data_IF_865277572388
#
_entry.id   IF_865277572388
#
_cell.length_a   1.000
_cell.length_b   1.000
_cell.length_c   1.000
_cell.angle_alpha   90.00
_cell.angle_beta   90.00
_cell.angle_gamma   90.00
#
_symmetry.space_group_name_H-M   'P 1'
#
loop_
_entity.id
_entity.type
_entity.pdbx_description
1 polymer ?
#
# COMPACT_ATOMS: atom_id res chain seq x y z
N UNK A 1 -19.98 -11.82 -10.96
CA UNK A 1 -20.45 -12.02 -9.84
C UNK A 1 -18.67 -12.48 -9.09
N UNK A 2 -17.89 -12.36 -8.49
CA UNK A 2 -16.90 -13.05 -8.22
C UNK A 2 -17.24 -14.30 -6.84
N UNK A 3 -16.87 -15.58 -7.31
CA UNK A 3 -17.83 -16.78 -6.66
C UNK A 3 -16.50 -16.25 -5.36
N UNK A 4 -16.77 -16.13 -4.37
CA UNK A 4 -16.08 -15.64 -2.68
C UNK A 4 -16.25 -17.10 -2.48
N UNK A 5 -15.05 -17.85 -2.43
CA UNK A 5 -15.18 -19.04 -1.93
C UNK A 5 -15.89 -19.43 -0.66
N UNK A 6 -16.87 -20.79 -0.47
CA UNK A 6 -17.42 -20.88 0.29
C UNK A 6 -17.09 -20.81 1.89
N UNK A 7 -15.59 -21.07 1.81
CA UNK A 7 -15.02 -20.70 3.10
C UNK A 7 -14.53 -19.59 3.59
N UNK A 8 -14.35 -18.67 3.01
CA UNK A 8 -14.65 -17.12 3.02
C UNK A 8 -15.48 -16.32 3.83
N UNK A 9 -16.93 -16.93 3.17
CA UNK A 9 -18.24 -16.57 3.90
C UNK A 9 -18.52 -17.25 4.66
N UNK A 10 -18.29 -18.45 4.74
CA UNK A 10 -18.86 -19.49 6.43
C UNK A 10 -17.74 -19.00 7.49
N UNK A 11 -16.57 -18.89 7.25
CA UNK A 11 -15.64 -19.03 8.38
C UNK A 11 -14.96 -17.89 8.68
N UNK A 12 -14.40 -16.81 7.67
CA UNK A 12 -14.23 -15.44 7.93
C UNK A 12 -15.14 -15.00 8.97
N UNK A 13 -14.46 -13.94 9.84
CA UNK A 13 -15.22 -13.04 10.60
C UNK A 13 -15.06 -12.03 10.18
N UNK A 14 -16.04 -11.34 9.89
CA UNK A 14 -16.13 -9.56 9.45
C UNK A 14 -15.17 -8.66 10.39
N UNK A 15 -13.96 -8.53 9.44
CA UNK A 15 -13.09 -7.92 10.33
C UNK A 15 -13.16 -6.44 10.40
N UNK A 16 -13.84 -5.94 11.34
CA UNK A 16 -14.33 -4.40 11.05
C UNK A 16 -12.56 -3.58 10.71
N UNK A 17 -12.05 -4.08 11.66
CA UNK A 17 -10.62 -3.42 11.74
C UNK A 17 -9.89 -3.66 10.12
N UNK A 18 -9.99 -4.60 9.53
CA UNK A 18 -9.42 -4.80 7.88
C UNK A 18 -10.14 -3.72 7.49
N UNK A 19 -11.45 -2.85 7.38
CA UNK A 19 -11.93 -1.86 6.60
C UNK A 19 -11.26 0.12 7.42
N UNK A 20 -10.98 -0.65 8.99
CA UNK A 20 -10.83 0.62 9.53
C UNK A 20 -9.35 0.76 9.01
N UNK A 21 -8.13 0.05 8.96
CA UNK A 21 -7.33 -0.25 7.89
C UNK A 21 -6.93 0.41 6.91
N UNK A 22 -7.90 -0.39 5.96
CA UNK A 22 -8.04 0.39 4.61
C UNK A 22 -8.07 1.85 4.54
N UNK A 23 -9.21 2.28 5.30
CA UNK A 23 -9.11 3.80 5.20
C UNK A 23 -8.08 4.71 6.06
N UNK A 24 -7.71 3.67 6.60
CA UNK A 24 -6.22 4.58 7.55
C UNK A 24 -5.23 4.65 6.52
N UNK A 25 -5.09 3.43 5.51
CA UNK A 25 -4.38 3.42 4.81
C UNK A 25 -4.56 4.30 3.66
N UNK A 26 -5.72 4.22 2.75
CA UNK A 26 -6.04 5.47 1.88
C UNK A 26 -5.90 6.86 2.60
N UNK A 27 -6.41 7.61 3.38
CA UNK A 27 -5.80 8.81 4.04
C UNK A 27 -4.24 8.70 4.31
N UNK A 28 -3.53 7.96 5.13
CA UNK A 28 -1.91 8.10 4.97
C UNK A 28 -1.45 8.01 3.51
N UNK A 29 -2.10 7.65 2.48
CA UNK A 29 -1.44 7.76 1.02
C UNK A 29 -1.02 9.00 0.49
N UNK A 30 -1.36 10.25 1.01
CA UNK A 30 -1.24 11.65 0.56
C UNK A 30 0.01 11.93 1.15
N UNK A 31 0.14 11.99 2.83
CA UNK A 31 1.27 12.52 3.28
C UNK A 31 2.52 11.75 2.96
N UNK A 32 2.55 10.19 2.68
CA UNK A 32 2.78 9.60 2.13
C UNK A 32 3.58 9.70 0.96
N UNK A 33 2.81 10.40 -0.24
CA UNK A 33 3.12 10.73 -1.91
C UNK A 33 4.18 11.78 -1.40
N UNK A 34 3.94 12.82 -0.65
CA UNK A 34 4.90 13.99 -0.37
C UNK A 34 6.58 13.88 0.12
N UNK A 35 6.22 12.82 0.45
CA UNK A 35 8.19 12.27 0.96
C UNK A 35 8.64 11.24 0.04
N UNK A 36 7.50 9.97 -0.82
CA UNK A 36 8.47 9.09 -1.89
C UNK A 36 8.77 9.74 -2.91
N UNK A 37 7.74 10.94 -3.56
CA UNK A 37 8.49 11.84 -4.50
C UNK A 37 10.30 11.79 -4.37
N UNK A 38 10.86 12.24 -3.01
CA UNK A 38 12.10 12.50 -2.77
C UNK A 38 12.68 11.30 -2.70
N UNK A 39 12.64 10.00 -2.35
CA UNK A 39 13.49 8.91 -1.49
C UNK A 39 13.39 8.02 -2.57
N UNK A 40 12.50 7.35 -3.34
CA UNK A 40 12.03 6.62 -4.31
C UNK A 40 12.24 7.13 -6.03
N UNK A 41 12.74 5.89 -7.11
CA UNK A 41 12.62 6.27 -7.96
C UNK A 41 11.83 4.93 -8.52
N UNK A 42 11.81 5.20 -10.21
CA UNK A 42 10.99 3.97 -10.72
C UNK A 42 9.57 3.69 -10.61
N UNK A 43 8.95 4.72 -9.77
CA UNK A 43 7.60 4.00 -9.42
C UNK A 43 6.60 3.89 -10.58
N UNK A 44 5.47 2.98 -9.98
CA UNK A 44 4.78 2.10 -11.17
C UNK A 44 3.66 3.33 -11.58
N UNK A 45 3.27 3.09 -12.58
CA UNK A 45 2.06 4.32 -13.47
C UNK A 45 1.12 4.01 -13.17
N UNK A 46 0.30 2.80 -12.08
CA UNK A 46 -0.82 2.50 -11.28
C UNK A 46 -0.64 3.13 -9.66
N UNK A 47 0.58 3.58 -9.21
CA UNK A 47 1.17 3.87 -7.87
C UNK A 47 0.94 5.11 -8.02
N UNK A 48 1.98 5.53 -9.13
CA UNK A 48 2.12 7.32 -8.91
C UNK A 48 1.33 8.36 -9.97
N UNK A 49 0.31 9.10 -9.41
CA UNK A 49 -0.29 9.80 -9.82
C UNK A 49 0.43 11.23 -10.00
N UNK A 50 0.15 11.63 -11.42
CA UNK A 50 1.37 13.10 -11.67
C UNK A 50 -0.14 13.74 -11.28
N UNK A 51 -1.29 13.81 -11.53
CA UNK A 51 -2.47 14.54 -11.42
C UNK A 51 -2.63 15.45 -9.65
N UNK A 52 -2.60 14.17 -8.97
CA UNK A 52 -2.45 13.91 -7.44
C UNK A 52 -1.39 14.97 -7.02
N UNK A 53 -0.01 15.07 -7.62
CA UNK A 53 0.67 15.54 -8.04
C UNK A 53 0.68 17.47 -7.91
N UNK A 54 -0.11 17.67 -8.70
CA UNK A 54 -0.41 18.80 -9.56
C UNK A 54 -1.29 19.30 -8.24
N UNK A 55 -2.28 18.89 -7.90
CA UNK A 55 -3.37 19.17 -6.89
C UNK A 55 -2.54 19.76 -5.40
N UNK A 56 -1.82 18.65 -5.29
CA UNK A 56 -0.77 19.36 -3.96
C UNK A 56 0.24 20.16 -4.34
N UNK A 57 0.59 20.43 -5.47
CA UNK A 57 1.27 21.60 -5.79
C UNK A 57 0.37 22.94 -5.43
N UNK A 58 -0.79 23.05 -6.41
CA UNK A 58 -1.29 24.01 -6.50
C UNK A 58 -1.88 24.63 -5.28
N UNK A 59 -2.32 23.61 -4.07
CA UNK A 59 -2.33 24.06 -2.45
C UNK A 59 -1.35 24.25 -1.81
N UNK A 60 -0.48 23.86 -2.19
CA UNK A 60 0.96 24.84 -1.69
C UNK A 60 1.06 25.93 -2.01
N UNK A 61 0.68 26.01 -3.64
CA UNK A 61 0.82 27.58 -4.47
C UNK A 61 -0.09 28.29 -3.93
N UNK A 62 -1.14 28.00 -3.57
CA UNK A 62 -2.32 28.92 -3.01
C UNK A 62 -2.33 29.43 -1.58
N UNK A 63 -1.14 28.56 -0.88
CA UNK A 63 -1.18 29.09 0.73
C UNK A 63 0.08 29.78 0.50
N UNK A 64 1.03 29.74 -0.53
CA UNK A 64 1.88 30.83 -0.54
C UNK A 64 1.28 32.49 -0.87
N UNK A 65 0.29 31.74 -1.71
CA UNK A 65 -0.26 33.29 -2.82
C UNK A 65 -1.24 34.48 -1.07
N UNK A 66 -1.80 33.56 -0.72
CA UNK A 66 -2.98 33.85 0.38
C UNK A 66 -1.87 34.75 1.85
N UNK A 67 -0.79 33.86 1.86
CA UNK A 67 0.40 34.41 2.91
C UNK A 67 1.14 35.49 2.13
N UNK A 68 1.39 35.51 1.46
CA UNK A 68 1.78 37.07 0.25
C UNK A 68 0.76 38.06 0.63
N UNK A 69 0.03 37.55 0.29
CA UNK A 69 -1.47 38.61 -0.01
C UNK A 69 -2.03 39.55 1.40
N UNK A 70 -2.10 38.75 2.56
CA UNK A 70 -2.35 38.53 3.98
C UNK A 70 -1.07 39.88 3.92
N UNK A 71 0.29 39.28 4.05
CA UNK A 71 1.35 40.29 4.51
C UNK A 71 1.51 41.52 3.97
N UNK A 72 1.15 41.87 2.64
CA UNK A 72 0.65 42.75 2.16
C UNK A 72 -0.49 43.80 2.59
N UNK A 73 -1.82 43.35 2.76
CA UNK A 73 -2.32 44.00 4.00
C UNK A 73 -2.31 44.31 5.38
N UNK A 74 -1.55 43.76 6.02
CA UNK A 74 -1.46 43.62 7.55
C UNK A 74 0.20 44.64 8.17
N UNK A 75 0.44 45.25 7.14
CA UNK A 75 2.07 45.88 6.94
C UNK A 75 2.83 45.10 8.39
N UNK A 76 2.55 44.09 8.57
CA UNK A 76 3.20 43.22 10.06
C UNK A 76 4.50 42.25 8.75
N UNK A 77 5.73 42.42 8.33
CA UNK A 77 6.48 42.11 7.06
C UNK A 77 7.15 40.56 7.83
N UNK A 78 7.07 40.24 8.87
CA UNK A 78 8.04 38.70 9.52
C UNK A 78 7.61 37.96 9.90
N UNK A 79 6.57 37.17 9.62
CA UNK A 79 5.62 35.97 10.62
C UNK A 79 5.17 35.16 9.87
N UNK A 80 5.24 35.10 8.20
CA UNK A 80 4.18 34.56 7.65
C UNK A 80 4.81 33.05 7.06
N UNK A 81 4.07 31.92 7.79
CA UNK A 81 5.10 30.38 7.61
C UNK A 81 4.78 30.44 6.17
N UNK A 82 3.91 30.99 5.11
CA UNK A 82 3.86 30.51 3.96
C UNK A 82 4.89 30.22 3.07
N UNK A 83 5.89 30.93 3.10
CA UNK A 83 7.14 30.91 2.24
C UNK A 83 7.82 29.59 2.29
N UNK A 84 7.81 28.81 3.52
CA UNK A 84 8.61 27.68 3.64
C UNK A 84 7.80 26.66 3.02
N UNK A 85 6.57 26.67 3.12
CA UNK A 85 5.71 25.94 1.97
C UNK A 85 5.86 26.02 0.71
N UNK A 86 5.81 26.76 0.47
CA UNK A 86 6.22 27.63 -1.10
C UNK A 86 7.41 26.64 -1.63
N UNK A 87 8.54 27.15 -1.28
CA UNK A 87 9.49 26.22 -1.49
C UNK A 87 9.43 25.37 -1.82
N UNK A 88 9.21 24.08 -0.32
CA UNK A 88 8.74 22.65 -0.36
C UNK A 88 7.68 22.14 -1.55
N UNK A 89 6.59 23.31 -1.88
CA UNK A 89 5.90 23.21 -2.65
C UNK A 89 6.43 22.66 -4.30
N UNK A 90 7.69 24.06 -4.31
CA UNK A 90 8.19 23.83 -5.81
C UNK A 90 9.21 22.41 -6.05
N UNK A 91 10.00 22.61 -5.00
CA UNK A 91 11.10 20.99 -4.92
C UNK A 91 10.16 20.33 -5.34
N UNK A 92 9.17 19.77 -4.48
CA UNK A 92 8.32 18.63 -4.90
C UNK A 92 7.54 18.95 -5.98
N UNK A 93 7.25 19.48 -6.74
CA UNK A 93 6.92 19.38 -7.92
C UNK A 93 7.72 19.12 -9.28
N UNK A 94 8.92 19.78 -8.50
CA UNK A 94 10.10 19.57 -9.82
C UNK A 94 10.77 17.74 -9.29
N UNK A 95 10.69 17.72 -8.26
CA UNK A 95 10.97 16.09 -7.94
C UNK A 95 10.00 14.79 -8.56
N UNK A 96 8.45 15.50 -8.34
CA UNK A 96 7.19 14.90 -9.46
C UNK A 96 7.13 14.57 -10.72
N UNK A 97 7.85 15.80 -11.53
CA UNK A 97 8.19 15.86 -12.54
C UNK A 97 9.11 14.85 -12.86
N UNK A 98 9.92 14.85 -12.52
CA UNK A 98 11.29 13.96 -12.71
C UNK A 98 10.72 12.78 -12.37
N UNK A 99 9.73 11.81 -11.47
CA UNK A 99 9.48 11.19 -10.89
C UNK A 99 8.00 10.60 -12.49
N UNK A 100 7.87 11.26 -12.54
CA UNK A 100 6.66 11.34 -14.05
C UNK A 100 7.43 10.84 -15.36
N UNK A 101 8.81 11.64 -15.51
CA UNK A 101 9.42 11.05 -16.60
C UNK A 101 10.32 9.86 -16.47
N UNK A 102 10.59 9.51 -15.65
CA UNK A 102 10.83 7.92 -15.07
C UNK A 102 9.71 6.94 -15.39
N UNK A 103 8.65 6.66 -15.49
CA UNK A 103 7.44 6.20 -15.48
C UNK A 103 7.24 6.70 -16.90
N UNK A 104 7.72 7.14 -17.83
CA UNK A 104 7.26 7.36 -19.47
C UNK A 104 7.55 5.83 -20.37
N UNK A 105 6.44 5.69 -20.69
CA UNK A 105 5.92 4.74 -21.13
C UNK A 105 5.89 4.88 -22.85
N UNK A 106 6.31 3.63 -23.11
CA UNK A 106 6.72 3.76 -24.54
C UNK A 106 5.22 3.33 -25.29
N UNK A 107 4.56 4.31 -25.60
CA UNK A 107 3.27 3.58 -25.76
C UNK A 107 3.08 3.12 -27.41
N UNK A 108 4.09 2.50 -27.95
CA UNK A 108 3.55 1.36 -28.72
C UNK A 108 4.10 -0.09 -28.24
N UNK A 109 4.66 -0.14 -26.65
CA UNK A 109 4.65 -1.27 -26.00
C UNK A 109 4.72 -1.61 -24.79
N UNK A 110 3.48 -2.25 -24.43
CA UNK A 110 2.56 -1.94 -23.13
C UNK A 110 3.89 -3.57 -22.43
N UNK A 111 4.42 -3.23 -21.68
CA UNK A 111 5.08 -3.98 -20.69
C UNK A 111 4.26 -3.69 -19.55
N UNK A 112 3.90 -5.45 -19.08
CA UNK A 112 3.72 -5.67 -17.63
C UNK A 112 4.65 -4.83 -15.95
N UNK A 113 5.57 -4.64 -16.28
CA UNK A 113 6.52 -3.73 -15.26
C UNK A 113 5.96 -2.31 -15.41
N UNK A 114 5.52 -1.27 -16.45
CA UNK A 114 4.79 -0.41 -16.47
C UNK A 114 3.45 -0.53 -15.74
N UNK A 115 2.44 -1.05 -16.04
CA UNK A 115 1.18 -1.22 -15.28
C UNK A 115 1.39 -1.40 -13.57
N UNK A 116 2.34 -1.83 -13.06
CA UNK A 116 2.54 -2.59 -11.96
C UNK A 116 1.90 -1.18 -10.62
N UNK A 117 2.14 -2.13 -9.61
CA UNK A 117 1.12 -1.02 -8.40
C UNK A 117 2.69 -1.02 -7.68
N UNK A 118 4.12 -0.66 -8.17
CA UNK A 118 5.52 -0.69 -7.85
C UNK A 118 5.56 0.24 -6.85
N UNK A 119 6.19 0.44 -5.20
CA UNK A 119 6.12 1.66 -4.55
C UNK A 119 7.47 2.10 -5.24
N UNK A 120 8.28 2.13 -6.26
CA UNK A 120 9.22 2.24 -6.67
C UNK A 120 10.81 1.55 -5.86
N UNK A 121 11.93 1.84 -6.51
CA UNK A 121 13.17 1.19 -6.27
C UNK A 121 13.71 2.30 -4.77
N UNK A 122 14.53 1.99 -3.81
CA UNK A 122 15.51 2.60 -3.06
C UNK A 122 16.55 2.85 -3.69
N UNK A 123 16.98 4.16 -3.27
CA UNK A 123 18.14 4.88 -3.73
C UNK A 123 18.72 5.25 -2.77
N UNK A 124 20.25 5.44 -2.82
CA UNK A 124 21.27 6.31 -2.83
C UNK A 124 21.65 5.15 -1.50
N UNK A 125 21.68 5.66 0.02
CA UNK A 125 21.66 5.30 1.29
C UNK A 125 21.13 4.53 1.76
N UNK A 126 19.60 4.47 1.17
CA UNK A 126 18.76 3.40 2.00
C UNK A 126 19.00 1.89 0.81
N UNK A 127 19.56 1.87 -0.23
CA UNK A 127 20.19 0.86 -1.05
C UNK A 127 21.28 -0.10 -0.75
N UNK A 128 21.76 1.20 -0.11
CA UNK A 128 23.41 0.29 0.69
C UNK A 128 23.00 -0.27 1.88
N UNK A 129 22.22 0.71 2.61
CA UNK A 129 21.82 -0.36 3.90
C UNK A 129 20.84 -1.18 4.30
N UNK A 130 20.21 -1.82 2.69
CA UNK A 130 19.35 -3.10 2.19
C UNK A 130 20.75 -4.00 2.27
N UNK A 131 21.92 -4.08 1.05
CA UNK A 131 22.48 -4.61 0.99
C UNK A 131 23.64 -5.15 2.15
N UNK A 132 23.83 -4.58 3.29
CA UNK A 132 23.88 -4.43 4.53
C UNK A 132 23.56 -5.71 5.04
N UNK A 133 22.52 -6.20 5.01
CA UNK A 133 21.37 -7.28 5.32
C UNK A 133 20.42 -6.94 6.31
N UNK A 134 20.24 -5.07 6.19
CA UNK A 134 18.75 -4.93 6.79
C UNK A 134 17.62 -5.21 5.79
N UNK A 135 16.55 -5.74 6.76
CA UNK A 135 14.88 -5.91 6.16
C UNK A 135 14.34 -4.79 5.49
N UNK A 136 14.39 -5.39 4.35
CA UNK A 136 13.26 -4.10 3.50
C UNK A 136 12.50 -3.33 4.31
N UNK A 137 11.56 -4.20 4.94
CA UNK A 137 10.39 -3.89 6.06
C UNK A 137 11.10 -2.73 7.39
N UNK A 138 12.21 -3.02 7.61
CA UNK A 138 12.89 -1.97 8.88
C UNK A 138 13.10 -0.60 7.86
N UNK A 139 14.15 -1.09 6.86
CA UNK A 139 14.37 0.24 5.96
C UNK A 139 12.78 0.91 5.51
N UNK A 140 11.74 0.81 5.00
CA UNK A 140 10.65 1.45 4.73
C UNK A 140 10.13 2.04 5.79
N UNK A 141 10.13 1.51 6.98
CA UNK A 141 9.13 1.69 8.18
C UNK A 141 9.69 2.91 9.11
N UNK A 142 11.89 2.42 9.08
CA UNK A 142 11.91 2.84 10.08
C UNK A 142 13.14 3.87 9.52
N UNK A 143 14.40 3.48 8.62
CA UNK A 143 14.99 4.26 7.87
C UNK A 143 14.39 5.58 6.88
N UNK A 144 13.55 5.26 5.59
CA UNK A 144 13.00 6.02 4.90
C UNK A 144 12.59 6.98 5.74
N UNK A 145 11.57 7.10 6.53
CA UNK A 145 10.82 8.38 7.15
C UNK A 145 11.78 9.43 7.93
N UNK A 146 13.15 8.71 8.90
CA UNK A 146 13.53 9.33 9.75
C UNK A 146 14.41 10.41 9.23
N UNK A 147 15.10 10.63 8.15
CA UNK A 147 15.32 12.16 7.59
C UNK A 147 14.71 13.22 7.41
N UNK A 148 13.07 12.66 7.59
CA UNK A 148 12.44 13.71 7.11
C UNK A 148 11.83 13.83 8.40
N UNK A 149 11.43 13.39 9.56
CA UNK A 149 11.25 12.98 10.93
C UNK A 149 12.16 14.53 11.61
N UNK A 150 13.58 13.64 11.60
CA UNK A 150 14.35 14.64 12.34
C UNK A 150 14.60 16.30 11.38
N UNK A 151 14.65 15.96 10.21
CA UNK A 151 14.32 17.58 9.26
C UNK A 151 12.83 18.14 9.78
N UNK A 152 12.10 17.94 9.83
CA UNK A 152 11.18 18.51 10.35
C UNK A 152 10.70 18.68 11.55
N UNK A 153 11.16 17.51 12.56
CA UNK A 153 11.55 17.97 14.21
C UNK A 153 12.33 19.52 13.98
N UNK A 154 13.69 19.44 12.72
CA UNK A 154 14.84 20.86 13.26
C UNK A 154 13.75 22.12 12.18
N UNK A 155 13.10 21.93 11.33
CA UNK A 155 12.07 23.15 11.16
C UNK A 155 11.44 23.56 11.66
N UNK A 156 10.74 22.79 12.89
CA UNK A 156 9.78 23.58 13.59
C UNK A 156 10.38 24.54 14.70
N UNK A 157 11.93 24.45 14.69
CA UNK A 157 12.49 25.65 15.58
C UNK A 157 12.64 26.92 14.95
N UNK A 158 12.59 26.81 13.46
CA UNK A 158 12.65 27.62 12.45
C UNK A 158 11.15 28.81 11.92
N UNK A 159 11.18 29.94 12.92
CA UNK A 159 9.81 30.46 12.39
C UNK A 159 9.19 30.62 11.58
N UNK A 160 8.99 30.62 10.55
CA UNK A 160 8.88 30.76 9.27
C UNK A 160 9.16 29.20 8.31
N UNK A 161 9.23 28.43 8.88
CA UNK A 161 9.48 26.96 8.84
C UNK A 161 8.53 25.79 9.53
N UNK A 162 7.86 26.46 10.46
CA UNK A 162 6.76 25.65 11.42
C UNK A 162 5.99 24.55 11.10
N UNK A 163 5.00 25.77 9.84
CA UNK A 163 3.89 24.77 9.59
C UNK A 163 4.42 23.13 8.41
N UNK A 164 5.81 23.77 7.98
CA UNK A 164 6.43 22.91 7.09
C UNK A 164 7.31 21.77 7.85
N UNK A 165 7.56 22.03 9.15
CA UNK A 165 7.79 21.21 9.98
C UNK A 165 7.25 20.07 9.97
N UNK A 166 5.97 20.96 10.96
CA UNK A 166 4.75 20.24 11.10
C UNK A 166 4.50 19.07 10.54
N UNK A 167 4.37 19.44 8.85
CA UNK A 167 3.89 19.02 7.84
C UNK A 167 4.84 17.58 7.58
N UNK A 168 6.10 17.32 7.57
CA UNK A 168 7.07 16.62 7.43
C UNK A 168 6.96 15.75 8.92
N UNK A 169 6.68 16.08 9.64
CA UNK A 169 6.71 15.30 10.65
C UNK A 169 5.63 14.48 10.99
N UNK A 170 4.68 14.84 10.92
CA UNK A 170 3.34 14.32 10.72
C UNK A 170 3.33 13.26 9.57
N UNK A 171 3.98 13.68 8.23
CA UNK A 171 3.84 12.95 7.15
C UNK A 171 4.70 11.66 7.37
N UNK A 172 6.16 12.04 7.92
CA UNK A 172 6.77 10.36 8.51
C UNK A 172 6.43 9.60 9.31
N UNK A 173 5.43 10.59 10.58
CA UNK A 173 4.68 9.14 11.13
C UNK A 173 4.05 8.19 10.18
N UNK A 174 2.81 8.97 9.32
CA UNK A 174 1.83 8.45 8.42
C UNK A 174 2.39 7.17 7.56
N UNK A 175 3.44 7.35 7.07
CA UNK A 175 4.23 6.73 6.61
C UNK A 175 5.02 5.58 6.90
N UNK A 176 5.92 5.39 8.61
CA UNK A 176 5.90 4.26 9.18
C UNK A 176 4.44 3.46 9.62
N UNK A 177 3.64 4.46 9.53
CA UNK A 177 2.43 3.80 9.86
C UNK A 177 1.27 2.85 9.21
N UNK A 178 1.43 3.73 7.65
CA UNK A 178 1.31 2.93 5.98
C UNK A 178 1.79 2.08 5.74
N UNK A 179 3.51 1.97 5.88
CA UNK A 179 3.95 0.70 5.84
C UNK A 179 3.55 -0.39 6.27
N UNK A 180 3.42 -0.04 8.11
CA UNK A 180 3.14 -0.76 8.86
C UNK A 180 2.15 -2.01 8.66
N UNK A 181 1.33 -1.24 8.07
CA UNK A 181 -0.09 -2.01 7.97
C UNK A 181 -0.03 -2.50 6.81
N UNK A 182 0.45 -1.94 5.70
CA UNK A 182 0.57 -2.94 4.37
C UNK A 182 1.21 -4.22 4.96
N UNK A 183 2.90 -4.01 5.47
CA UNK A 183 3.29 -4.95 6.10
C UNK A 183 2.29 -6.61 6.92
N UNK A 184 1.34 -5.84 7.28
CA UNK A 184 0.67 -6.31 8.21
C UNK A 184 -0.50 -7.25 7.31
N UNK A 185 -1.03 -6.24 6.15
CA UNK A 185 -2.12 -6.84 5.23
C UNK A 185 -1.59 -7.75 4.31
N UNK A 186 -0.20 -7.56 4.36
CA UNK A 186 0.51 -8.83 2.99
C UNK A 186 0.52 -9.94 3.97
N UNK A 187 0.92 -10.19 5.33
CA UNK A 187 0.71 -10.91 6.14
C UNK A 187 -0.53 -11.74 6.18
N UNK A 188 -1.42 -11.11 6.46
CA UNK A 188 -2.54 -11.50 6.28
C UNK A 188 -3.47 -12.51 5.09
N UNK A 189 -3.03 -11.79 4.64
CA UNK A 189 -3.41 -12.17 3.01
C UNK A 189 -2.62 -13.54 2.74
N UNK A 190 -1.38 -13.54 2.67
CA UNK A 190 -0.43 -15.05 2.51
C UNK A 190 -1.42 -15.88 3.44
N UNK A 191 -1.38 -15.78 4.81
CA UNK A 191 -2.36 -16.31 5.85
C UNK A 191 -3.59 -17.00 5.14
N UNK A 192 -4.55 -16.11 4.92
CA UNK A 192 -5.70 -16.61 4.06
C UNK A 192 -4.95 -17.23 3.26
N UNK A 193 -4.39 -17.09 2.53
CA UNK A 193 -4.33 -17.92 1.30
C UNK A 193 -3.85 -19.63 1.49
N UNK A 194 -2.51 -19.33 2.36
CA UNK A 194 -2.14 -20.91 2.98
C UNK A 194 -3.75 -21.74 4.00
N UNK A 195 -4.27 -21.07 4.39
CA UNK A 195 -5.54 -21.43 4.85
C UNK A 195 -6.41 -21.89 3.84
N UNK A 196 -6.84 -21.08 2.79
CA UNK A 196 -7.48 -21.47 1.29
C UNK A 196 -7.49 -22.67 0.95
N UNK A 197 -6.06 -22.78 1.01
CA UNK A 197 -5.34 -24.15 0.32
C UNK A 197 -5.23 -25.44 1.37
N UNK A 198 -5.19 -25.39 2.69
CA UNK A 198 -5.22 -26.29 3.72
C UNK A 198 -6.71 -26.81 3.18
N UNK A 199 -7.96 -25.73 3.61
CA UNK A 199 -9.14 -25.81 3.58
C UNK A 199 -9.62 -26.97 2.51
N UNK A 200 -9.10 -26.60 1.00
CA UNK A 200 -9.07 -27.49 0.17
C UNK A 200 -8.66 -28.68 0.23
N UNK A 201 -7.61 -29.08 0.59
CA UNK A 201 -7.41 -30.48 0.59
C UNK A 201 -7.93 -31.00 1.54
N UNK A 202 -8.44 -30.78 2.61
CA UNK A 202 -9.02 -31.14 4.01
C UNK A 202 -10.31 -31.55 3.55
N UNK A 203 -10.95 -30.39 2.67
CA UNK A 203 -12.42 -30.81 2.43
C UNK A 203 -12.45 -31.89 1.37
N UNK A 204 -11.29 -31.95 0.28
CA UNK A 204 -11.18 -33.13 -0.26
C UNK A 204 -11.36 -34.31 0.18
N UNK A 205 -10.12 -34.34 0.99
CA UNK A 205 -10.23 -35.48 1.72
C UNK A 205 -11.42 -36.29 2.43
N UNK A 206 -12.32 -35.24 3.13
CA UNK A 206 -13.40 -35.17 3.71
C UNK A 206 -14.23 -36.28 2.98
N UNK A 207 -14.47 -35.26 1.70
CA UNK A 207 -15.48 -35.86 0.53
C UNK A 207 -15.12 -37.36 0.27
N UNK A 208 -13.78 -37.94 -0.15
CA UNK A 208 -12.70 -39.00 -0.46
C UNK A 208 -13.32 -40.41 0.26
N UNK A 209 -12.90 -39.92 1.76
CA UNK A 209 -12.68 -40.55 2.84
C UNK A 209 -14.30 -41.08 3.73
N UNK A 210 -15.31 -39.94 3.51
CA UNK A 210 -16.09 -39.76 4.23
C UNK A 210 -16.10 -39.44 5.71
N UNK A 211 -15.32 -39.39 6.12
CA UNK A 211 -14.84 -39.06 7.55
C UNK A 211 -15.25 -37.64 7.87
N UNK A 212 -15.63 -37.61 9.17
CA UNK A 212 -15.66 -36.17 9.32
C UNK A 212 -15.57 -36.13 11.43
N UNK A 213 -14.48 -34.95 11.70
CA UNK A 213 -13.94 -34.62 12.48
C UNK A 213 -12.98 -34.64 12.89
N UNK A 214 -12.39 -35.79 13.71
CA UNK A 214 -11.12 -35.97 14.55
C UNK A 214 -9.27 -35.75 13.37
N UNK A 215 -9.94 -36.39 11.96
CA UNK A 215 -8.74 -36.87 11.44
C UNK A 215 -8.13 -35.32 10.45
N UNK A 216 -8.86 -34.31 10.60
CA UNK A 216 -8.87 -33.44 9.00
C UNK A 216 -8.15 -32.37 9.82
N UNK A 217 -7.25 -31.70 10.83
CA UNK A 217 -6.53 -31.25 11.13
C UNK A 217 -7.37 -30.30 11.63
N UNK A 218 -8.91 -30.47 12.81
CA UNK A 218 -10.07 -29.25 13.21
C UNK A 218 -10.62 -29.23 12.27
N UNK A 219 -10.33 -29.41 10.66
CA UNK A 219 -11.75 -29.09 9.45
C UNK A 219 -12.93 -29.72 9.92
N UNK A 220 -14.04 -29.19 9.94
CA UNK A 220 -15.24 -29.88 10.11
C UNK A 220 -16.01 -29.64 8.88
N UNK A 221 -16.76 -30.19 8.06
CA UNK A 221 -17.25 -30.15 6.87
C UNK A 221 -18.68 -30.20 7.38
N UNK A 222 -19.26 -28.87 7.13
CA UNK A 222 -20.92 -28.45 7.22
C UNK A 222 -21.77 -28.68 6.11
N UNK A 223 -21.16 -28.92 5.00
CA UNK A 223 -22.04 -29.69 4.06
C UNK A 223 -22.56 -30.40 4.12
N UNK A 224 -23.59 -31.04 3.42
CA UNK A 224 -24.05 -32.55 3.30
C UNK A 224 -23.24 -33.42 2.25
N UNK A 225 -22.48 -34.52 2.98
CA UNK A 225 -21.84 -35.39 2.40
C UNK A 225 -22.51 -36.22 0.69
N UNK A 226 -22.48 -36.56 -0.30
CA UNK A 226 -22.96 -37.32 -0.95
C UNK A 226 -22.88 -38.69 -0.53
N UNK A 227 -23.92 -40.08 -0.57
CA UNK A 227 -23.99 -40.77 -0.51
C UNK A 227 -23.08 -42.16 -1.20
N UNK A 228 -23.19 -41.30 -2.63
CA UNK A 228 -22.60 -42.07 -3.78
C UNK A 228 -20.98 -42.04 -3.51
N UNK A 229 -20.48 -43.28 -3.82
CA UNK A 229 -18.90 -42.68 -4.22
C UNK A 229 -18.43 -42.12 -5.68
N UNK A 230 -18.94 -42.62 -6.54
CA UNK A 230 -18.92 -41.94 -7.80
C UNK A 230 -18.97 -40.56 -7.68
N UNK A 231 -20.04 -40.11 -7.38
CA UNK A 231 -20.23 -38.04 -7.30
C UNK A 231 -19.29 -37.90 -6.14
N UNK A 232 -18.52 -38.45 -5.56
CA UNK A 232 -17.72 -37.85 -4.17
C UNK A 232 -16.36 -37.88 -4.72
N UNK A 233 -16.01 -38.96 -6.02
CA UNK A 233 -14.69 -38.63 -6.65
C UNK A 233 -14.76 -37.44 -7.35
N UNK A 234 -16.14 -37.29 -8.19
CA UNK A 234 -15.94 -36.33 -9.07
C UNK A 234 -15.89 -34.86 -7.97
N UNK A 235 -16.65 -35.20 -7.22
CA UNK A 235 -16.27 -33.51 -6.33
C UNK A 235 -15.09 -33.57 -6.28
N UNK A 236 -14.52 -34.18 -5.55
CA UNK A 236 -13.22 -34.03 -5.24
C UNK A 236 -11.71 -33.80 -6.23
N UNK A 237 -12.27 -34.11 -7.55
CA UNK A 237 -11.76 -34.01 -8.78
C UNK A 237 -12.36 -32.87 -8.98
N UNK A 238 -13.28 -31.92 -9.10
CA UNK A 238 -13.43 -30.78 -9.27
C UNK A 238 -12.75 -29.98 -8.36
N UNK A 239 -12.77 -30.47 -7.39
CA UNK A 239 -11.92 -29.32 -6.01
C UNK A 239 -10.51 -29.06 -6.49
N UNK A 240 -10.22 -30.36 -6.71
CA UNK A 240 -8.60 -30.31 -6.53
C UNK A 240 -8.19 -29.77 -8.27
N UNK A 241 -9.29 -30.35 -9.21
CA UNK A 241 -8.42 -29.90 -10.63
C UNK A 241 -8.44 -27.87 -10.46
N UNK A 242 -9.09 -27.67 -9.85
CA UNK A 242 -9.34 -26.24 -9.68
C UNK A 242 -8.41 -25.45 -9.35
N UNK A 243 -7.59 -26.31 -8.24
CA UNK A 243 -6.31 -26.02 -7.40
C UNK A 243 -4.88 -25.94 -8.48
N UNK A 244 -4.96 -27.51 -8.96
CA UNK A 244 -3.92 -27.73 -9.81
C UNK A 244 -3.90 -26.63 -10.69
N UNK A 245 -5.06 -26.15 -11.66
CA UNK A 245 -4.82 -25.58 -13.15
C UNK A 245 -3.63 -24.38 -12.58
N UNK A 246 -3.66 -23.20 -11.07
CA UNK A 246 -2.68 -22.71 -11.02
C UNK A 246 -3.34 -21.28 -11.46
N UNK A 247 -3.71 -20.98 -12.73
CA UNK A 247 -4.40 -20.01 -13.40
C UNK A 247 -4.81 -19.29 -12.25
N UNK A 248 -4.88 -17.79 -11.88
CA UNK A 248 -5.57 -17.19 -11.82
C UNK A 248 -6.85 -16.72 -12.80
N UNK A 249 -7.82 -17.06 -12.98
CA UNK A 249 -8.76 -16.17 -13.75
C UNK A 249 -8.34 -14.76 -13.67
N UNK A 250 -7.54 -14.55 -15.09
CA UNK A 250 -7.22 -13.40 -15.09
C UNK A 250 -7.72 -12.38 -16.15
N UNK A 251 -9.16 -12.59 -14.83
CA UNK A 251 -10.67 -11.41 -15.25
C UNK A 251 -9.33 -10.19 -15.06
N UNK A 252 -9.38 -9.15 -16.62
CA UNK A 252 -9.00 -8.04 -16.09
C UNK A 252 -10.11 -7.22 -15.33
N UNK A 253 -10.05 -6.59 -14.98
CA UNK A 253 -10.40 -5.20 -13.81
C UNK A 253 -11.32 -4.46 -15.17
#
# INVERSE_FOLDING_TARGET
MKQKSYFKQVFRRTNFKLGFLSFFYSICSVPRLLLEVFIRKNMGSRYFSFGLSIILFLLFLITLLFSAFSQAASYSALGSNGYGLGIFGILFFVFANKRRSEINSDPTHVSFDEFSLSTGELTGWFKSRKENGTSLRRIEIWFEPLPFFIGGLVLMFIPFTRILGLLLLLSSVLYSLSYMGAYALARDFIMDKIDEKIAGEEMGQALKSGFAGHEARGFTNRSPIPTDQEHRDQLYNLILKRDKSGEPTAVAQ
#
